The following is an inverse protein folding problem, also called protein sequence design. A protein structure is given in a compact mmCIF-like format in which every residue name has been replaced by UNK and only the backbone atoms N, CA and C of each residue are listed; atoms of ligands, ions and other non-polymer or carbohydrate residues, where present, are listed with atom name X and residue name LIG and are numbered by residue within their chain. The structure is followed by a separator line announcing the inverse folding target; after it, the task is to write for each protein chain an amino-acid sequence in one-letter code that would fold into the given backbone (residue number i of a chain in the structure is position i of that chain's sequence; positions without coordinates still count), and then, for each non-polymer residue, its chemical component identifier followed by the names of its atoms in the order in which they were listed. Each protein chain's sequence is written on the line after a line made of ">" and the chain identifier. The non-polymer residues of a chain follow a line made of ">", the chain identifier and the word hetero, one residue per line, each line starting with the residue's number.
data_IF_935203223609
#
_entry.id   IF_935203223609
#
_cell.length_a   1.000
_cell.length_b   1.000
_cell.length_c   1.000
_cell.angle_alpha   90.00
_cell.angle_beta   90.00
_cell.angle_gamma   90.00
#
_symmetry.space_group_name_H-M   'P 1'
#
loop_
_entity.id
_entity.type
_entity.pdbx_description
1 polymer ?
#
# COMPACT_ATOMS: atom_id res chain seq x y z
N UNK A 1 -19.48 -12.86 -2.10
CA UNK A 1 -20.25 -11.86 -2.50
C UNK A 1 -21.19 -11.62 -1.53
N UNK A 2 -22.43 -12.68 -1.59
CA UNK A 2 -23.66 -12.75 -0.96
C UNK A 2 -23.25 -12.93 0.08
N UNK A 3 -22.11 -13.92 0.51
CA UNK A 3 -22.31 -13.91 2.03
C UNK A 3 -21.67 -12.65 2.74
N UNK A 4 -20.75 -11.93 1.97
CA UNK A 4 -20.29 -10.39 2.61
C UNK A 4 -21.31 -9.45 2.90
N UNK A 5 -22.15 -9.14 1.87
CA UNK A 5 -23.27 -8.44 1.61
C UNK A 5 -23.92 -8.77 2.89
N UNK A 6 -24.61 -10.09 3.15
CA UNK A 6 -25.43 -9.74 4.38
C UNK A 6 -24.51 -9.89 5.52
N UNK A 7 -23.48 -10.23 6.06
CA UNK A 7 -22.92 -9.89 6.93
C UNK A 7 -22.45 -8.57 7.67
N UNK A 8 -22.19 -7.45 6.22
CA UNK A 8 -22.05 -6.42 6.15
C UNK A 8 -23.24 -5.57 7.52
N UNK A 9 -24.53 -6.13 6.62
CA UNK A 9 -25.93 -5.65 6.81
C UNK A 9 -26.06 -5.82 8.51
N UNK A 10 -25.70 -7.66 8.70
CA UNK A 10 -25.74 -7.68 10.42
C UNK A 10 -24.79 -6.98 10.88
N UNK A 11 -23.89 -6.82 10.64
CA UNK A 11 -23.09 -5.64 11.59
C UNK A 11 -23.19 -4.81 11.57
N UNK A 12 -23.95 -4.01 10.88
CA UNK A 12 -24.55 -2.76 11.47
C UNK A 12 -26.15 -2.55 11.79
N UNK A 13 -26.27 -3.60 11.70
CA UNK A 13 -28.18 -3.87 12.22
C UNK A 13 -27.56 -4.42 13.91
N UNK A 14 -26.92 -5.32 13.95
CA UNK A 14 -27.06 -6.13 14.94
C UNK A 14 -26.06 -5.86 16.18
N UNK A 15 -25.01 -5.70 15.21
CA UNK A 15 -23.78 -5.35 16.32
C UNK A 15 -22.77 -6.74 16.25
N UNK A 16 -23.38 -7.80 16.11
CA UNK A 16 -22.98 -9.00 16.24
C UNK A 16 -23.09 -9.74 14.81
N UNK A 17 -21.69 -10.49 14.54
CA UNK A 17 -21.45 -11.39 13.21
C UNK A 17 -21.46 -12.86 13.73
N UNK A 18 -22.17 -13.61 12.94
CA UNK A 18 -21.80 -15.01 12.97
C UNK A 18 -21.73 -15.80 11.27
N UNK A 19 -20.58 -16.09 10.96
CA UNK A 19 -20.17 -16.04 9.92
C UNK A 19 -20.09 -17.86 9.60
N UNK A 20 -19.72 -18.60 10.57
CA UNK A 20 -19.85 -19.93 10.80
C UNK A 20 -21.22 -19.80 10.31
N UNK A 21 -22.23 -19.65 11.40
CA UNK A 21 -23.86 -19.98 11.49
C UNK A 21 -24.33 -19.49 9.73
N UNK A 22 -24.14 -18.37 9.24
CA UNK A 22 -24.07 -17.63 7.80
C UNK A 22 -23.93 -18.72 6.87
N UNK A 23 -22.60 -19.48 6.99
CA UNK A 23 -22.21 -20.38 5.90
C UNK A 23 -23.35 -21.23 5.82
N UNK A 24 -23.01 -22.15 7.13
CA UNK A 24 -24.49 -23.15 7.17
C UNK A 24 -25.36 -22.73 6.69
N UNK A 25 -26.07 -21.60 6.73
CA UNK A 25 -27.24 -21.36 6.12
C UNK A 25 -27.53 -21.52 4.89
N UNK A 26 -26.39 -21.20 4.09
CA UNK A 26 -26.04 -20.70 2.94
C UNK A 26 -26.22 -22.21 2.06
N UNK A 27 -25.37 -23.00 2.65
CA UNK A 27 -25.40 -24.31 2.34
C UNK A 27 -26.72 -25.24 2.58
N UNK A 28 -27.39 -24.59 3.62
CA UNK A 28 -28.51 -25.53 3.20
C UNK A 28 -29.44 -24.65 1.82
N UNK A 29 -29.27 -23.96 1.37
CA UNK A 29 -30.30 -23.17 0.12
C UNK A 29 -29.19 -23.62 -0.60
N UNK A 30 -28.12 -23.91 -0.84
CA UNK A 30 -27.18 -24.16 -2.23
C UNK A 30 -26.39 -24.62 -2.07
N UNK A 31 -26.17 -25.83 -1.78
CA UNK A 31 -24.61 -27.13 -1.61
C UNK A 31 -23.73 -25.55 -2.42
N UNK A 32 -22.30 -26.48 -2.12
CA UNK A 32 -21.09 -25.42 -2.10
C UNK A 32 -20.91 -23.69 -1.96
N UNK A 33 -21.66 -23.49 -1.53
CA UNK A 33 -21.53 -21.93 -0.94
C UNK A 33 -20.18 -22.07 0.04
N UNK A 34 -19.65 -21.51 -0.73
CA UNK A 34 -17.82 -21.00 0.31
C UNK A 34 -17.61 -22.15 0.05
N UNK A 35 -17.04 -22.90 -1.09
CA UNK A 35 -16.69 -23.91 -0.90
C UNK A 35 -15.23 -23.85 -0.60
N UNK A 36 -14.16 -23.52 -0.74
CA UNK A 36 -13.03 -23.42 -0.63
C UNK A 36 -12.41 -22.21 0.92
N UNK A 37 -11.44 -23.21 1.39
CA UNK A 37 -10.72 -22.78 2.72
C UNK A 37 -10.40 -20.99 2.39
N UNK A 38 -10.01 -20.68 1.25
CA UNK A 38 -9.27 -19.52 0.72
C UNK A 38 -10.43 -18.19 0.55
N UNK A 39 -11.67 -18.79 0.41
CA UNK A 39 -12.74 -18.08 0.05
C UNK A 39 -13.34 -18.07 1.48
N UNK A 40 -13.45 -18.74 2.39
CA UNK A 40 -13.64 -18.81 3.51
C UNK A 40 -13.29 -17.45 4.77
N UNK A 41 -11.72 -17.76 4.92
CA UNK A 41 -10.15 -17.22 5.24
C UNK A 41 -11.12 -15.67 4.17
N UNK A 42 -11.28 -15.04 3.14
CA UNK A 42 -11.33 -14.16 2.51
C UNK A 42 -12.31 -13.56 3.02
N UNK A 43 -13.25 -14.20 3.59
CA UNK A 43 -14.82 -13.73 4.66
C UNK A 43 -14.56 -12.64 5.61
N UNK A 44 -13.55 -13.91 6.15
CA UNK A 44 -13.10 -13.28 7.16
C UNK A 44 -12.18 -11.77 7.11
N UNK A 45 -11.36 -11.74 6.36
CA UNK A 45 -10.34 -10.74 6.21
C UNK A 45 -11.58 -9.40 6.03
N UNK A 46 -12.17 -9.42 4.90
CA UNK A 46 -13.07 -8.45 4.46
C UNK A 46 -13.84 -8.35 5.58
N UNK A 47 -14.60 -8.70 6.28
CA UNK A 47 -15.44 -8.73 7.32
C UNK A 47 -14.64 -7.67 8.41
N UNK A 48 -13.59 -8.41 8.51
CA UNK A 48 -12.78 -7.53 9.76
C UNK A 48 -12.27 -6.06 9.56
N UNK A 49 -11.72 -6.24 8.15
CA UNK A 49 -11.36 -5.03 7.63
C UNK A 49 -12.41 -3.60 7.72
N UNK A 50 -13.21 -4.44 6.98
CA UNK A 50 -14.66 -3.00 7.00
C UNK A 50 -15.33 -3.00 8.67
N UNK A 51 -15.27 -3.61 9.59
CA UNK A 51 -15.46 -3.28 10.87
C UNK A 51 -14.08 -2.56 11.49
N UNK A 52 -13.01 -2.57 11.04
CA UNK A 52 -11.80 -1.78 11.63
C UNK A 52 -11.34 -0.45 11.51
N UNK A 53 -11.54 -0.49 9.80
CA UNK A 53 -11.59 0.81 9.23
C UNK A 53 -12.72 1.35 8.86
N UNK A 54 -13.86 0.84 9.32
CA UNK A 54 -14.80 1.76 8.85
C UNK A 54 -15.47 2.86 7.20
N UNK A 55 -16.28 3.32 7.33
CA UNK A 55 -16.31 4.25 6.10
C UNK A 55 -15.25 5.68 6.12
N UNK A 56 -14.32 5.62 5.67
CA UNK A 56 -13.95 6.39 5.80
C UNK A 56 -13.88 7.45 4.16
N UNK A 57 -15.32 7.68 3.62
CA UNK A 57 -15.46 8.57 2.48
C UNK A 57 -16.09 9.87 3.20
N UNK A 58 -15.43 11.00 2.42
CA UNK A 58 -16.13 12.47 2.82
C UNK A 58 -16.47 12.27 1.26
N UNK A 59 -17.58 13.16 1.45
CA UNK A 59 -18.58 14.19 0.66
C UNK A 59 -17.43 15.58 0.50
N UNK A 60 -16.90 15.85 -1.10
CA UNK A 60 -16.50 16.92 -1.00
C UNK A 60 -16.97 18.12 -0.31
N UNK A 61 -18.13 18.14 -0.12
CA UNK A 61 -18.89 19.91 0.94
C UNK A 61 -18.80 19.86 2.14
N UNK A 62 -18.31 18.42 2.58
CA UNK A 62 -18.09 18.28 4.14
C UNK A 62 -16.46 18.12 4.36
N UNK A 63 -15.89 18.45 3.13
CA UNK A 63 -14.21 17.83 3.80
C UNK A 63 -13.65 18.78 4.46
N UNK A 64 -14.14 20.30 4.13
CA UNK A 64 -13.26 21.09 5.27
C UNK A 64 -14.30 20.99 6.86
N UNK A 65 -14.86 20.31 6.59
CA UNK A 65 -15.54 19.93 9.00
C UNK A 65 -14.81 18.78 8.66
N UNK A 66 -14.49 18.01 7.86
CA UNK A 66 -14.01 16.60 8.47
C UNK A 66 -12.18 17.06 8.82
N UNK A 67 -12.00 17.99 8.02
CA UNK A 67 -9.94 17.82 8.31
C UNK A 67 -10.33 19.21 9.95
N UNK A 68 -11.19 19.78 9.91
CA UNK A 68 -11.43 20.38 11.36
C UNK A 68 -11.31 18.98 12.61
N UNK A 69 -11.87 18.26 12.64
CA UNK A 69 -12.51 17.09 13.48
C UNK A 69 -11.06 16.30 13.22
N UNK A 70 -10.30 16.60 12.20
CA UNK A 70 -9.14 15.11 12.23
C UNK A 70 -8.34 16.58 13.01
N UNK A 71 -7.98 16.96 12.82
CA UNK A 71 -6.92 18.05 13.71
C UNK A 71 -7.21 18.48 15.27
N UNK A 72 -8.51 18.18 15.60
CA UNK A 72 -8.95 18.03 17.14
C UNK A 72 -8.11 16.84 17.59
N UNK A 73 -7.38 16.79 19.02
CA UNK A 73 -7.35 16.12 19.84
C UNK A 73 -8.49 15.46 20.12
N UNK A 74 -8.45 14.04 19.98
CA UNK A 74 -9.30 13.24 20.31
C UNK A 74 -9.67 13.13 21.91
N UNK A 75 -10.21 14.02 22.66
CA UNK A 75 -10.62 13.61 24.39
C UNK A 75 -11.84 12.53 23.86
N UNK A 76 -12.06 11.32 24.40
CA UNK A 76 -13.09 10.32 24.79
C UNK A 76 -13.96 11.25 25.91
N UNK A 77 -14.69 11.80 25.93
CA UNK A 77 -15.56 12.43 26.78
C UNK A 77 -16.55 11.03 27.30
N UNK A 78 -16.26 9.77 27.36
CA UNK A 78 -17.04 8.79 28.24
C UNK A 78 -18.12 9.44 29.03
N UNK A 79 -19.60 10.14 28.44
CA UNK A 79 -20.62 10.14 29.39
C UNK A 79 -21.09 9.52 30.60
N UNK A 80 -20.21 8.93 31.44
CA UNK A 80 -20.47 8.00 32.25
C UNK A 80 -21.47 8.77 33.11
N UNK A 81 -22.68 8.79 32.88
CA UNK A 81 -23.89 8.50 33.54
C UNK A 81 -24.27 8.30 34.68
N UNK A 82 -23.25 8.06 36.21
CA UNK A 82 -23.91 7.77 37.37
C UNK A 82 -23.16 8.86 38.26
N UNK A 83 -23.83 8.75 39.41
CA UNK A 83 -23.01 10.25 40.30
C UNK A 83 -22.22 10.10 41.31
N UNK A 84 -21.87 11.05 41.22
CA UNK A 84 -21.29 11.78 42.97
C UNK A 84 -19.77 10.99 43.20
N UNK A 85 -18.70 12.28 42.99
CA UNK A 85 -16.92 11.97 43.85
C UNK A 85 -16.25 12.75 43.00
N UNK A 86 -15.44 13.28 43.54
CA UNK A 86 -13.95 14.15 43.08
C UNK A 86 -13.08 13.12 42.43
N UNK A 87 -13.58 12.36 41.81
CA UNK A 87 -13.09 10.92 41.22
C UNK A 87 -11.90 11.71 40.12
N UNK A 88 -10.46 11.34 40.14
CA UNK A 88 -9.50 11.65 39.26
C UNK A 88 -9.99 11.33 37.62
N UNK A 89 -9.36 11.90 37.27
CA UNK A 89 -10.46 11.99 35.22
C UNK A 89 -8.87 11.29 35.14
N UNK A 90 -8.94 9.80 34.86
CA UNK A 90 -7.97 9.33 34.05
C UNK A 90 -8.90 9.57 32.90
N UNK A 91 -7.89 10.24 31.85
CA UNK A 91 -7.79 10.55 30.67
C UNK A 91 -7.01 9.30 29.93
N UNK A 92 -7.89 8.55 29.42
CA UNK A 92 -7.57 7.19 28.65
C UNK A 92 -8.19 7.57 27.27
N UNK A 93 -7.66 8.98 26.95
CA UNK A 93 -7.45 9.38 25.25
C UNK A 93 -6.04 9.44 25.26
N UNK A 94 -5.41 8.81 24.21
CA UNK A 94 -4.33 8.66 23.86
C UNK A 94 -3.66 10.03 23.25
N UNK A 95 -4.35 11.19 23.70
CA UNK A 95 -3.90 12.18 23.31
C UNK A 95 -3.25 12.49 22.05
N UNK A 96 -3.97 12.07 21.01
CA UNK A 96 -3.84 12.02 19.72
C UNK A 96 -4.80 12.85 18.57
N UNK A 97 -4.18 13.27 17.35
CA UNK A 97 -4.94 13.82 16.79
C UNK A 97 -6.05 12.72 16.02
N UNK A 98 -6.82 13.21 15.31
CA UNK A 98 -7.32 12.25 14.24
C UNK A 98 -6.85 11.68 12.95
N UNK A 99 -5.74 12.48 12.47
CA UNK A 99 -4.76 12.40 11.65
C UNK A 99 -4.08 11.57 11.93
N UNK A 100 -3.45 11.56 13.48
CA UNK A 100 -3.03 10.29 13.68
C UNK A 100 -3.11 9.12 14.14
N UNK A 101 -4.57 9.04 14.62
CA UNK A 101 -5.02 7.68 14.64
C UNK A 101 -4.99 6.90 13.73
N UNK A 102 -5.27 8.14 12.37
CA UNK A 102 -5.83 6.78 11.32
C UNK A 102 -4.65 6.53 10.34
N UNK A 103 -3.22 7.69 9.98
CA UNK A 103 -2.10 6.80 10.05
C UNK A 103 -1.72 5.83 10.96
N UNK A 104 -1.89 5.93 12.16
CA UNK A 104 -1.94 4.47 12.67
C UNK A 104 -2.51 3.34 12.36
N UNK A 105 -3.35 3.79 11.77
CA UNK A 105 -4.90 1.95 11.76
C UNK A 105 -3.86 2.06 10.27
N UNK A 106 -3.22 2.68 9.26
CA UNK A 106 -2.42 2.38 8.17
C UNK A 106 -1.28 1.83 8.47
N UNK A 107 0.03 2.14 8.98
CA UNK A 107 0.66 1.69 9.65
C UNK A 107 0.56 0.29 10.42
N UNK A 108 -0.53 0.35 11.15
CA UNK A 108 -0.62 -1.50 11.65
C UNK A 108 -1.16 -2.11 10.46
N UNK A 109 -1.77 -1.93 9.55
CA UNK A 109 -1.77 -2.83 7.98
C UNK A 109 -1.16 -2.78 7.91
N UNK A 110 0.30 -2.37 7.64
CA UNK A 110 1.04 -2.65 6.88
C UNK A 110 2.10 -3.52 6.78
N UNK A 111 1.87 -5.02 5.70
CA UNK A 111 2.33 -6.12 5.16
C UNK A 111 4.16 -6.26 5.70
N UNK A 112 3.96 -7.82 6.37
CA UNK A 112 5.61 -7.16 6.93
C UNK A 112 6.68 -8.64 5.89
N UNK A 113 7.24 -7.85 4.80
CA UNK A 113 8.09 -8.45 4.04
C UNK A 113 8.83 -9.72 4.88
N UNK A 114 8.34 -11.07 4.33
CA UNK A 114 8.92 -12.06 5.04
C UNK A 114 10.61 -12.39 4.74
N UNK A 115 10.99 -11.28 5.05
CA UNK A 115 12.49 -11.80 4.87
C UNK A 115 13.62 -10.99 5.59
N UNK A 116 12.81 -10.42 6.64
CA UNK A 116 13.51 -9.73 7.91
C UNK A 116 13.73 -11.15 9.00
N UNK A 117 14.83 -11.09 8.80
CA UNK A 117 15.01 -12.28 9.81
C UNK A 117 15.28 -12.04 11.43
N UNK A 118 14.02 -11.92 11.93
CA UNK A 118 13.68 -12.07 13.28
C UNK A 118 13.40 -13.38 13.66
N UNK A 119 14.24 -13.85 14.47
CA UNK A 119 14.32 -15.42 14.99
C UNK A 119 12.65 -15.62 15.12
N UNK A 120 11.86 -16.26 14.81
CA UNK A 120 10.53 -16.94 15.28
C UNK A 120 10.96 -17.72 16.42
N UNK A 121 11.30 -17.62 17.18
CA UNK A 121 11.00 -18.58 18.29
C UNK A 121 9.53 -19.14 18.36
N UNK A 122 9.97 -20.90 18.51
CA UNK A 122 8.66 -21.69 18.19
C UNK A 122 7.39 -21.30 19.17
N UNK A 123 6.43 -21.12 18.11
CA UNK A 123 4.96 -20.86 19.10
C UNK A 123 4.89 -22.20 19.19
N UNK A 124 4.33 -22.41 20.97
CA UNK A 124 3.35 -23.10 21.03
C UNK A 124 2.49 -23.15 20.63
N UNK A 125 1.39 -23.67 20.48
CA UNK A 125 0.43 -24.48 20.74
C UNK A 125 -0.45 -23.66 21.91
N UNK A 126 -1.24 -22.63 22.03
CA UNK A 126 -2.21 -22.44 22.74
C UNK A 126 -3.69 -22.13 22.17
N UNK A 127 -4.95 -22.82 22.57
CA UNK A 127 -6.30 -22.38 22.06
C UNK A 127 -6.71 -21.06 22.16
N UNK A 128 -7.15 -20.20 21.29
CA UNK A 128 -7.61 -18.89 21.09
C UNK A 128 -9.14 -18.78 21.91
N UNK A 129 -9.15 -17.99 22.96
CA UNK A 129 -9.79 -17.79 23.67
C UNK A 129 -10.48 -16.21 23.18
N UNK A 130 -12.12 -16.43 22.87
CA UNK A 130 -12.80 -15.29 22.48
C UNK A 130 -12.78 -13.89 23.21
N UNK A 131 -12.13 -13.86 24.43
CA UNK A 131 -12.27 -12.58 25.28
C UNK A 131 -11.42 -11.76 25.72
N UNK A 132 -10.72 -11.84 24.88
CA UNK A 132 -9.21 -10.96 24.51
C UNK A 132 -9.17 -10.08 23.21
N UNK A 133 -10.08 -8.85 22.89
CA UNK A 133 -9.40 -7.87 21.85
C UNK A 133 -8.66 -6.57 22.42
N UNK A 134 -7.69 -7.42 22.89
CA UNK A 134 -6.43 -5.85 23.55
C UNK A 134 -5.30 -5.78 22.35
N UNK A 135 -5.70 -6.12 20.64
CA UNK A 135 -4.95 -6.25 20.01
C UNK A 135 -5.73 -6.09 18.76
N UNK A 136 -6.23 -5.13 17.94
CA UNK A 136 -6.57 -5.27 17.09
C UNK A 136 -5.56 -5.51 15.40
N UNK A 137 -5.11 -6.66 15.90
CA UNK A 137 -4.36 -7.34 14.72
C UNK A 137 -4.97 -7.40 13.50
N UNK A 138 -4.90 -6.81 12.46
CA UNK A 138 -5.30 -6.87 11.28
C UNK A 138 -4.51 -8.05 10.99
N UNK A 139 -5.13 -8.78 10.41
CA UNK A 139 -3.95 -10.06 9.34
C UNK A 139 -3.42 -9.31 8.26
N UNK A 140 -2.31 -9.79 9.05
CA UNK A 140 -0.86 -9.45 7.98
C UNK A 140 -1.20 -10.03 6.74
N UNK A 141 -1.48 -8.97 5.61
CA UNK A 141 -0.61 -9.36 4.01
C UNK A 141 0.47 -10.22 3.93
N UNK A 142 0.58 -11.47 4.06
CA UNK A 142 1.94 -11.81 3.95
C UNK A 142 1.60 -11.90 2.26
N UNK A 143 2.78 -10.22 1.67
CA UNK A 143 3.00 -10.58 0.39
C UNK A 143 4.93 -10.57 0.71
N UNK A 144 4.84 -10.84 -0.49
CA UNK A 144 6.66 -11.71 -1.04
C UNK A 144 6.77 -10.53 -1.06
N UNK A 145 8.27 -10.05 -1.49
CA UNK A 145 9.11 -9.43 -2.22
C UNK A 145 10.49 -10.44 -2.15
N UNK A 146 10.12 -11.32 -2.42
CA UNK A 146 11.46 -12.35 -2.56
C UNK A 146 12.35 -12.17 -3.69
N UNK A 147 11.55 -11.63 -4.88
CA UNK A 147 12.61 -11.89 -5.50
C UNK A 147 13.55 -10.03 -5.97
N UNK A 148 13.11 -9.26 -5.48
CA UNK A 148 13.57 -8.10 -5.00
C UNK A 148 15.01 -8.49 -3.75
N UNK A 149 15.02 -9.78 -2.91
CA UNK A 149 15.68 -10.07 -2.00
C UNK A 149 16.70 -10.65 -2.54
N UNK A 150 16.71 -11.34 -3.82
CA UNK A 150 18.07 -12.32 -4.12
C UNK A 150 19.38 -11.87 -4.35
N UNK A 151 20.13 -12.30 -3.90
CA UNK A 151 21.25 -12.45 -3.62
C UNK A 151 22.00 -11.24 -4.84
N UNK A 152 20.99 -11.42 -6.03
CA UNK A 152 22.33 -10.81 -7.60
C UNK A 152 20.71 -9.33 -7.22
N UNK A 153 20.17 -8.85 -7.09
CA UNK A 153 19.19 -8.25 -6.77
C UNK A 153 19.12 -7.21 -5.55
N UNK A 154 20.00 -7.30 -4.74
CA UNK A 154 20.25 -6.95 -3.56
C UNK A 154 20.60 -5.33 -3.57
N UNK A 155 21.82 -5.59 -5.04
CA UNK A 155 22.57 -3.89 -4.58
C UNK A 155 21.66 -3.19 -5.80
N UNK A 156 20.42 -3.30 -6.72
CA UNK A 156 19.72 -2.69 -7.04
C UNK A 156 18.36 -1.84 -6.34
N UNK A 157 18.68 -2.23 -5.07
CA UNK A 157 17.69 -1.50 -4.08
C UNK A 157 18.26 -0.56 -3.17
N UNK A 158 17.84 1.41 -3.18
CA UNK A 158 18.25 1.81 -2.65
C UNK A 158 18.05 1.68 -1.36
N UNK A 159 16.52 1.45 -0.97
CA UNK A 159 16.54 1.01 0.15
C UNK A 159 15.99 -0.45 0.46
N UNK A 160 16.68 -1.14 0.87
CA UNK A 160 16.02 -2.80 1.45
C UNK A 160 14.96 -2.95 2.00
N UNK A 161 13.89 -2.15 3.11
CA UNK A 161 13.19 -2.72 3.83
C UNK A 161 11.91 -1.50 2.62
N UNK A 162 12.18 -1.03 1.39
CA UNK A 162 11.47 -0.27 0.57
C UNK A 162 11.95 -1.52 -1.28
N UNK A 163 10.83 -2.11 -0.87
CA UNK A 163 11.10 -3.51 -2.17
C UNK A 163 9.38 -3.63 -2.75
N UNK A 164 9.62 -3.45 -3.86
CA UNK A 164 7.86 -4.23 -4.14
C UNK A 164 7.71 -5.77 -3.85
N UNK A 165 6.42 -5.72 -4.10
CA UNK A 165 5.85 -7.01 -3.73
C UNK A 165 5.95 -7.79 -5.14
N UNK A 166 6.12 -9.54 -5.23
CA UNK A 166 6.34 -10.00 -6.42
C UNK A 166 4.80 -9.86 -7.21
N UNK A 167 3.89 -9.66 -6.47
CA UNK A 167 2.62 -9.76 -7.41
C UNK A 167 2.02 -8.82 -7.85
N UNK A 168 3.01 -7.52 -8.15
CA UNK A 168 2.94 -6.08 -8.80
C UNK A 168 4.08 -5.47 -9.26
N UNK A 169 5.00 -6.17 -9.18
CA UNK A 169 6.51 -5.85 -9.48
C UNK A 169 6.43 -5.50 -11.11
N UNK A 170 7.22 -4.51 -11.34
CA UNK A 170 7.39 -4.76 -13.39
C UNK A 170 8.74 -5.52 -13.37
N UNK A 171 8.57 -6.28 -14.43
CA UNK A 171 9.35 -7.33 -14.80
C UNK A 171 9.68 -7.09 -16.03
N UNK A 172 11.30 -6.79 -16.53
CA UNK A 172 11.87 -6.47 -17.55
C UNK A 172 11.68 -8.01 -18.66
N UNK A 173 12.39 -7.55 -19.82
CA UNK A 173 12.33 -8.90 -20.16
C UNK A 173 14.20 -9.17 -20.24
N UNK A 174 14.27 -10.58 -19.77
CA UNK A 174 15.35 -11.08 -19.27
C UNK A 174 16.51 -10.84 -20.53
N UNK A 175 17.60 -10.80 -20.21
CA UNK A 175 19.04 -10.30 -20.97
C UNK A 175 19.51 -12.02 -20.93
N UNK A 176 19.82 -12.86 -21.95
CA UNK A 176 20.74 -13.89 -22.22
C UNK A 176 21.81 -13.67 -21.29
N UNK A 177 21.90 -14.56 -20.35
CA UNK A 177 23.22 -14.27 -19.91
C UNK A 177 23.40 -13.91 -18.70
N UNK A 178 22.54 -12.77 -18.10
CA UNK A 178 22.68 -11.65 -17.48
C UNK A 178 21.36 -12.38 -16.33
N UNK A 179 21.97 -12.31 -15.24
CA UNK A 179 20.83 -13.07 -13.80
C UNK A 179 20.55 -11.68 -13.23
N UNK A 180 19.38 -11.47 -12.59
CA UNK A 180 18.70 -10.86 -12.42
C UNK A 180 18.03 -9.11 -13.13
N UNK A 181 18.39 -9.56 -14.81
CA UNK A 181 17.86 -8.39 -15.74
C UNK A 181 16.55 -8.18 -15.84
N UNK A 182 15.62 -9.07 -15.13
CA UNK A 182 14.37 -8.88 -15.66
C UNK A 182 14.24 -8.01 -14.56
N UNK A 183 14.83 -7.95 -13.29
CA UNK A 183 14.24 -6.99 -11.90
C UNK A 183 14.61 -5.44 -12.29
N UNK A 184 13.68 -4.77 -11.72
CA UNK A 184 13.74 -3.22 -11.08
C UNK A 184 12.94 -3.25 -10.50
N UNK A 185 13.66 -2.28 -8.72
CA UNK A 185 12.40 -1.61 -7.69
C UNK A 185 11.18 -0.76 -8.51
N UNK A 186 10.28 -1.20 -8.78
CA UNK A 186 9.14 -0.83 -9.15
C UNK A 186 8.26 -1.13 -9.07
N UNK A 187 6.95 -1.08 -9.03
CA UNK A 187 5.56 -1.65 -8.51
C UNK A 187 4.55 -0.65 -9.70
N UNK A 188 3.59 -1.80 -9.79
CA UNK A 188 2.48 -1.60 -10.83
C UNK A 188 1.74 -0.78 -9.59
N UNK A 189 0.50 0.18 -9.78
CA UNK A 189 -0.31 0.95 -9.15
C UNK A 189 -1.60 1.44 -9.71
N UNK A 190 -2.65 0.85 -9.31
CA UNK A 190 -3.82 0.88 -10.13
C UNK A 190 -3.92 2.52 -9.89
N UNK A 191 -5.15 3.13 -11.11
CA UNK A 191 -5.47 3.84 -11.21
C UNK A 191 -6.80 4.13 -10.21
N UNK A 192 -7.56 5.67 -10.99
CA UNK A 192 -8.54 5.41 -10.59
C UNK A 192 -9.38 4.48 -11.58
N UNK A 193 -9.70 4.93 -12.77
CA UNK A 193 -10.08 4.37 -13.63
C UNK A 193 -9.29 2.64 -14.58
N UNK A 194 -8.39 3.04 -14.21
CA UNK A 194 -7.48 1.85 -15.05
C UNK A 194 -6.47 1.37 -14.03
N UNK A 195 -6.69 -0.36 -14.42
CA UNK A 195 -5.42 -1.29 -13.56
C UNK A 195 -4.25 -1.04 -14.31
N UNK A 196 -2.94 -0.66 -13.23
CA UNK A 196 -1.46 -0.65 -13.50
C UNK A 196 -1.82 1.08 -14.15
N UNK A 197 -2.31 1.62 -13.53
CA UNK A 197 -1.97 2.88 -14.41
C UNK A 197 -1.09 4.19 -14.18
N UNK A 198 -0.50 3.32 -12.99
CA UNK A 198 1.12 3.93 -12.75
C UNK A 198 2.20 3.17 -12.64
N UNK A 199 3.35 3.57 -12.72
CA UNK A 199 4.79 2.57 -12.22
C UNK A 199 4.93 3.25 -10.97
N UNK A 200 5.31 3.44 -9.88
CA UNK A 200 5.62 3.96 -8.56
C UNK A 200 7.12 2.63 -8.67
N UNK A 201 8.23 3.96 -8.92
CA UNK A 201 9.74 3.24 -8.60
C UNK A 201 10.35 3.90 -8.10
N UNK A 202 11.69 3.51 -7.26
CA UNK A 202 12.95 4.11 -6.69
C UNK A 202 13.16 5.31 -8.04
N UNK A 203 13.63 6.03 -6.86
CA UNK A 203 15.12 7.12 -8.14
C UNK A 203 16.23 6.37 -8.72
N UNK A 204 16.43 5.90 -10.16
CA UNK A 204 17.57 5.27 -10.25
C UNK A 204 19.00 5.85 -9.74
N UNK A 205 19.65 4.43 -9.73
CA UNK A 205 20.74 4.46 -9.38
C UNK A 205 21.87 4.42 -10.77
N UNK A 206 23.35 4.65 -10.17
CA UNK A 206 23.73 4.78 -11.19
C UNK A 206 23.89 3.20 -11.44
N UNK A 207 23.80 2.22 -10.87
CA UNK A 207 24.06 0.40 -11.60
C UNK A 207 22.80 0.55 -12.12
N UNK A 208 21.41 1.00 -12.23
CA UNK A 208 20.30 1.10 -12.65
C UNK A 208 19.56 1.86 -13.53
N UNK A 209 20.51 2.46 -13.80
CA UNK A 209 20.05 3.56 -14.84
C UNK A 209 19.61 3.02 -16.24
N UNK A 210 19.92 2.01 -16.92
CA UNK A 210 19.73 1.48 -17.98
C UNK A 210 18.75 0.46 -18.03
N UNK A 211 18.52 0.19 -16.49
CA UNK A 211 17.20 -0.83 -16.33
C UNK A 211 16.09 0.34 -16.23
N UNK A 212 15.68 1.63 -15.87
CA UNK A 212 15.19 2.05 -15.55
C UNK A 212 14.36 2.65 -17.38
N UNK A 213 15.48 3.03 -18.18
CA UNK A 213 15.22 3.27 -19.52
C UNK A 213 14.70 2.13 -20.15
N UNK A 214 15.02 1.05 -19.87
CA UNK A 214 14.54 -0.05 -20.27
C UNK A 214 13.04 -0.69 -20.14
N UNK A 215 12.85 -0.14 -18.91
CA UNK A 215 11.80 -0.42 -18.27
C UNK A 215 10.64 0.68 -18.98
N UNK A 216 11.39 2.16 -18.85
CA UNK A 216 10.05 3.33 -19.36
C UNK A 216 9.49 2.83 -21.13
N UNK A 217 10.98 2.22 -21.77
CA UNK A 217 10.54 1.95 -23.35
C UNK A 217 9.51 0.59 -23.23
N UNK A 218 9.66 -0.44 -22.28
CA UNK A 218 9.28 -1.82 -22.67
C UNK A 218 7.57 -1.10 -22.06
N UNK A 219 7.25 -0.41 -20.97
CA UNK A 219 6.01 -0.46 -20.50
C UNK A 219 5.65 1.00 -21.37
N UNK A 220 5.98 1.21 -22.66
CA UNK A 220 5.67 2.44 -22.84
C UNK A 220 5.05 3.65 -22.39
N UNK A 221 5.78 3.91 -21.45
CA UNK A 221 5.65 5.23 -20.61
C UNK A 221 5.93 6.68 -21.47
N UNK A 222 5.17 7.61 -21.39
CA UNK A 222 5.44 8.78 -22.15
C UNK A 222 5.68 10.01 -21.03
N UNK A 223 5.59 9.66 -19.67
CA UNK A 223 5.36 10.54 -18.92
C UNK A 223 5.77 10.18 -17.50
N UNK A 224 7.02 11.10 -17.20
CA UNK A 224 8.05 10.60 -15.52
C UNK A 224 7.42 11.74 -15.23
N UNK A 225 7.30 11.29 -13.89
CA UNK A 225 6.94 12.14 -13.11
C UNK A 225 8.30 12.13 -11.92
N UNK A 226 8.76 13.37 -11.56
CA UNK A 226 10.22 13.12 -10.78
C UNK A 226 9.73 14.10 -9.18
N UNK A 227 9.27 13.41 -8.31
CA UNK A 227 9.07 13.75 -6.87
C UNK A 227 10.59 14.24 -5.36
N UNK A 228 11.36 14.35 -6.11
CA UNK A 228 12.82 14.24 -5.66
C UNK A 228 13.81 15.33 -5.90
N UNK A 229 14.42 15.97 -5.59
CA UNK A 229 15.42 17.05 -5.66
C UNK A 229 16.62 15.83 -6.28
N UNK A 230 17.71 16.54 -7.22
CA UNK A 230 18.95 15.87 -7.43
C UNK A 230 20.01 15.59 -6.01
N UNK A 231 19.75 16.52 -5.17
CA UNK A 231 20.45 16.56 -3.76
C UNK A 231 19.59 17.08 -3.21
N UNK A 232 19.49 16.28 -1.83
CA UNK A 232 18.39 16.60 -0.43
C UNK A 232 19.81 16.56 0.78
N UNK A 233 20.11 18.07 1.71
CA UNK A 233 20.66 17.62 2.15
C UNK A 233 22.34 17.18 2.48
N UNK A 234 23.04 17.39 1.36
CA UNK A 234 24.17 17.36 0.68
C UNK A 234 24.51 15.77 0.38
N UNK A 235 23.42 14.82 0.53
CA UNK A 235 23.23 13.13 -0.14
C UNK A 235 22.93 13.22 -1.41
N UNK A 236 23.68 12.61 -2.21
CA UNK A 236 23.23 12.11 -4.01
C UNK A 236 21.50 11.91 -3.67
N UNK A 237 20.53 12.47 -4.20
CA UNK A 237 19.47 12.27 -3.81
C UNK A 237 19.37 10.92 -5.27
N UNK A 238 19.63 11.47 -6.54
CA UNK A 238 19.45 11.20 -8.10
C UNK A 238 20.22 11.04 -8.63
N UNK A 239 20.87 10.07 -9.62
CA UNK A 239 21.92 10.42 -10.42
C UNK A 239 21.76 11.61 -11.32
N UNK A 240 22.79 12.44 -11.54
CA UNK A 240 22.96 13.98 -12.24
C UNK A 240 22.54 13.08 -13.78
N UNK A 241 23.23 12.18 -14.16
CA UNK A 241 23.25 11.71 -15.59
C UNK A 241 22.10 10.69 -16.17
N UNK A 242 20.70 10.62 -14.99
CA UNK A 242 19.57 10.04 -15.82
C UNK A 242 19.26 10.49 -16.89
N UNK A 243 18.98 11.54 -17.26
CA UNK A 243 18.89 11.96 -18.24
C UNK A 243 19.99 12.82 -19.13
N UNK A 244 20.19 12.22 -20.77
CA UNK A 244 21.52 12.87 -21.34
C UNK A 244 20.66 14.26 -21.04
N UNK A 245 21.39 15.16 -20.61
CA UNK A 245 21.83 17.00 -20.98
C UNK A 245 21.68 17.58 -22.40
N UNK A 246 20.50 16.71 -23.02
CA UNK A 246 20.34 17.48 -24.09
C UNK A 246 19.85 19.07 -23.81
N UNK A 247 20.68 20.01 -24.51
CA UNK A 247 20.36 21.04 -24.70
C UNK A 247 19.15 21.40 -25.42
N UNK A 248 18.21 20.64 -25.10
CA UNK A 248 16.44 20.96 -26.10
C UNK A 248 15.50 20.20 -25.28
N UNK A 249 14.84 21.46 -24.63
CA UNK A 249 13.21 21.24 -24.20
C UNK A 249 12.54 20.27 -23.49
N UNK A 250 11.78 20.80 -22.42
CA UNK A 250 10.60 20.03 -22.18
C UNK A 250 10.82 18.45 -20.75
N UNK A 251 11.88 18.83 -19.64
CA UNK A 251 11.04 18.55 -18.36
C UNK A 251 11.28 19.29 -17.63
N UNK A 252 9.82 20.03 -17.68
CA UNK A 252 9.19 20.74 -16.65
C UNK A 252 9.23 19.97 -15.23
N UNK A 253 10.02 19.86 -14.38
CA UNK A 253 9.41 19.93 -13.00
C UNK A 253 8.48 20.79 -12.79
N UNK A 254 7.36 19.98 -12.32
CA UNK A 254 6.23 20.45 -11.98
C UNK A 254 6.24 22.33 -11.20
N UNK A 255 5.93 23.10 -12.48
CA UNK A 255 5.87 24.36 -11.83
C UNK A 255 5.20 24.68 -13.37
N UNK A 256 3.85 25.17 -13.26
CA UNK A 256 2.89 25.80 -14.03
C UNK A 256 3.18 24.91 -15.69
N UNK A 257 2.00 24.40 -15.84
CA UNK A 257 1.82 23.70 -17.48
C UNK A 257 0.87 25.23 -18.17
N UNK A 258 1.46 25.90 -18.93
CA UNK A 258 1.13 26.52 -20.56
C UNK A 258 1.90 26.26 -21.24
N UNK A 259 1.06 26.02 -22.47
CA UNK A 259 1.80 25.35 -23.84
C UNK A 259 2.18 23.98 -24.22
N UNK A 260 1.54 23.76 -25.94
CA UNK A 260 1.02 22.95 -26.32
C UNK A 260 2.12 22.14 -26.77
N UNK A 261 1.74 20.86 -26.75
CA UNK A 261 2.80 19.73 -28.13
C UNK A 261 3.97 19.77 -28.77
N UNK A 262 4.44 18.71 -28.53
CA UNK A 262 5.58 18.19 -29.64
C UNK A 262 5.77 16.38 -29.01
N UNK A 263 5.88 15.86 -29.82
CA UNK A 263 6.00 14.55 -29.48
C UNK A 263 7.85 13.55 -30.08
N UNK A 264 7.51 12.76 -28.57
CA UNK A 264 8.61 11.91 -28.45
C UNK A 264 9.78 11.37 -29.42
N UNK A 265 9.57 11.11 -31.18
CA UNK A 265 9.87 10.33 -32.27
C UNK A 265 10.99 10.79 -32.32
N UNK A 266 12.31 11.90 -31.65
CA UNK A 266 13.26 12.01 -31.79
C UNK A 266 14.50 11.32 -30.91
N UNK A 267 14.38 10.35 -30.11
CA UNK A 267 14.64 9.61 -29.23
C UNK A 267 14.78 8.24 -30.11
N UNK A 268 14.04 8.27 -31.37
CA UNK A 268 14.36 6.98 -32.30
C UNK A 268 15.54 6.89 -32.70
N UNK A 269 16.22 7.78 -32.92
CA UNK A 269 17.03 7.51 -33.79
C UNK A 269 18.36 7.67 -33.56
N UNK A 270 18.82 7.29 -32.16
CA UNK A 270 20.21 7.46 -31.19
C UNK A 270 20.20 6.07 -30.87
N UNK A 271 19.68 5.69 -30.64
CA UNK A 271 19.83 3.97 -29.99
C UNK A 271 20.08 3.03 -30.61
N UNK A 272 19.79 3.31 -32.41
CA UNK A 272 20.11 2.20 -33.42
C UNK A 272 21.77 2.83 -33.80
N UNK A 273 22.20 3.15 -33.55
CA UNK A 273 23.83 4.05 -34.43
C UNK A 273 24.77 3.53 -33.07
N UNK A 274 24.90 2.77 -31.95
CA UNK A 274 25.95 2.28 -31.41
C UNK A 274 25.64 0.73 -31.01
#
# INVERSE_FOLDING_TARGET
>A
LIAIDILLEQAKVEGAIDIPGLVTRLRTERVGMIETVDQYEFVYRVITEAIVDGNTEVLARNFFTHIQQLDEIQTTSSSDWMGGGPGKVTCTGLGLTGFQLEFRKINAAAPILKTQGRNVGKKATTPIMLTSLSSPTGLKYVDSGDEALTTVNLTKNRILHAVPFDFNRVSLCPIRGVDGSDYINASYVDGYQDRNAFIACQAPMVSTVEDFWRMVWEQKSDVIVMLCDLSEGGKVGVHKEIWPVIDLVHLKCAKRLQDQSAPISLFRSRILEE
#
